data_IF_374641669334
#
_entry.id   IF_374641669334
#
_cell.length_a   1.000
_cell.length_b   1.000
_cell.length_c   1.000
_cell.angle_alpha   90.00
_cell.angle_beta   90.00
_cell.angle_gamma   90.00
#
_symmetry.space_group_name_H-M   'P 1'
#
loop_
_entity.id
_entity.type
_entity.pdbx_description
1 polymer ?
#
# COMPACT_ATOMS: atom_id res chain seq x y z
N UNK A 1 -18.08 -12.38 -3.82
CA UNK A 1 -17.76 -13.02 -4.83
C UNK A 1 -16.33 -13.29 -5.30
N UNK A 2 -15.03 -12.43 -4.66
CA UNK A 2 -13.62 -12.46 -5.03
C UNK A 2 -13.07 -13.67 -3.77
N UNK A 3 -13.75 -13.43 -2.50
CA UNK A 3 -13.61 -14.82 -1.43
C UNK A 3 -13.96 -16.14 -1.87
N UNK A 4 -15.46 -16.11 -2.20
CA UNK A 4 -15.55 -17.20 -2.98
C UNK A 4 -14.83 -18.22 -4.36
N UNK A 5 -14.32 -17.19 -5.16
CA UNK A 5 -13.41 -17.16 -6.27
C UNK A 5 -11.99 -18.23 -5.54
N UNK A 6 -11.55 -17.09 -4.22
CA UNK A 6 -10.08 -17.75 -3.91
C UNK A 6 -9.98 -18.97 -2.88
N UNK A 7 -11.46 -18.80 -2.45
CA UNK A 7 -11.54 -20.13 -1.83
C UNK A 7 -12.03 -21.29 -2.77
N UNK A 8 -12.24 -21.04 -3.24
CA UNK A 8 -12.62 -22.33 -4.41
C UNK A 8 -11.11 -22.86 -4.90
N UNK A 9 -10.51 -21.47 -5.67
CA UNK A 9 -8.41 -22.15 -6.30
C UNK A 9 -7.97 -22.60 -5.02
N UNK A 10 -7.91 -21.98 -3.95
CA UNK A 10 -7.12 -22.64 -2.47
C UNK A 10 -7.56 -23.94 -2.41
N UNK A 11 -8.98 -24.38 -2.28
CA UNK A 11 -9.09 -25.55 -2.46
C UNK A 11 -8.72 -26.40 -3.62
N UNK A 12 -8.78 -25.82 -4.50
CA UNK A 12 -7.85 -26.55 -5.72
C UNK A 12 -6.24 -26.86 -5.70
N UNK A 13 -5.82 -26.01 -5.39
CA UNK A 13 -4.27 -25.70 -4.46
C UNK A 13 -3.99 -27.33 -3.55
N UNK A 14 -4.97 -26.76 -2.60
CA UNK A 14 -4.80 -28.21 -1.80
C UNK A 14 -5.19 -29.51 -1.84
N UNK A 15 -6.12 -29.54 -3.40
CA UNK A 15 -6.08 -31.07 -3.38
C UNK A 15 -4.91 -31.58 -4.31
N UNK A 16 -3.90 -30.79 -5.07
CA UNK A 16 -3.57 -31.11 -5.76
C UNK A 16 -1.54 -30.73 -5.55
N UNK A 17 -1.90 -30.21 -4.35
CA UNK A 17 -0.39 -30.26 -3.40
C UNK A 17 -0.67 -30.55 -2.00
N UNK A 18 0.82 -31.32 -1.29
CA UNK A 18 0.29 -31.76 -0.32
C UNK A 18 0.88 -30.48 0.72
N UNK A 19 0.09 -29.30 1.17
CA UNK A 19 0.41 -28.20 1.71
C UNK A 19 -0.20 -28.37 2.97
N UNK A 20 0.38 -27.91 3.95
CA UNK A 20 0.26 -27.67 5.39
C UNK A 20 -1.03 -26.60 5.23
N UNK A 21 -2.02 -27.44 6.19
CA UNK A 21 -3.69 -27.15 6.58
C UNK A 21 -3.67 -25.94 7.48
N UNK A 22 -2.42 -25.80 8.15
CA UNK A 22 -2.59 -24.56 9.05
C UNK A 22 -2.53 -23.47 8.22
N UNK A 23 -1.65 -23.49 6.99
CA UNK A 23 -1.42 -22.17 6.05
C UNK A 23 -2.60 -21.86 5.25
N UNK A 24 -3.49 -22.91 5.50
CA UNK A 24 -4.71 -22.20 4.47
C UNK A 24 -5.25 -20.95 4.31
N UNK A 25 -5.32 -20.79 5.55
CA UNK A 25 -5.53 -18.64 5.65
C UNK A 25 -4.80 -17.83 4.78
N UNK A 26 -3.65 -18.46 5.06
CA UNK A 26 -2.62 -17.19 4.21
C UNK A 26 -2.65 -17.61 2.94
N UNK A 27 -2.98 -18.75 2.49
CA UNK A 27 -3.01 -18.78 0.97
C UNK A 27 -3.97 -18.51 0.22
N UNK A 28 -5.48 -18.26 1.15
CA UNK A 28 -6.67 -17.88 0.75
C UNK A 28 -6.36 -16.50 0.80
N UNK A 29 -5.97 -15.91 1.65
CA UNK A 29 -5.30 -14.03 1.79
C UNK A 29 -4.29 -13.73 0.55
N UNK A 30 -3.45 -14.38 0.25
CA UNK A 30 -2.70 -14.04 -0.81
C UNK A 30 -3.36 -14.11 -1.55
N UNK A 31 -4.12 -15.63 -2.41
CA UNK A 31 -4.71 -15.60 -3.50
C UNK A 31 -5.81 -14.45 -4.05
N UNK A 32 -6.52 -13.65 -2.56
CA UNK A 32 -7.40 -12.86 -2.85
C UNK A 32 -6.63 -11.17 -3.27
N UNK A 33 -5.61 -10.97 -2.72
CA UNK A 33 -4.64 -10.31 -2.55
C UNK A 33 -4.48 -9.99 -4.07
N UNK A 34 -3.70 -11.33 -4.30
CA UNK A 34 -3.64 -11.39 -6.26
C UNK A 34 -4.39 -11.29 -7.31
N UNK A 35 -5.23 -12.02 -6.96
CA UNK A 35 -6.95 -11.27 -8.04
C UNK A 35 -7.33 -9.96 -7.82
N UNK A 36 -7.10 -9.43 -6.68
CA UNK A 36 -8.09 -7.76 -6.47
C UNK A 36 -6.66 -7.38 -6.95
N UNK A 37 -5.31 -7.76 -7.11
CA UNK A 37 -4.16 -6.27 -7.49
C UNK A 37 -4.14 -6.82 -9.00
N UNK A 38 -4.56 -8.10 -9.48
CA UNK A 38 -4.53 -8.40 -11.14
C UNK A 38 -5.62 -7.50 -11.93
N UNK A 39 -6.77 -7.66 -11.02
CA UNK A 39 -8.15 -6.52 -11.48
C UNK A 39 -7.82 -5.29 -11.97
N UNK A 40 -7.18 -4.84 -10.89
CA UNK A 40 -6.83 -3.34 -10.64
C UNK A 40 -6.24 -3.28 -11.84
N UNK A 41 -4.88 -4.13 -12.10
CA UNK A 41 -4.22 -3.81 -12.91
C UNK A 41 -5.17 -3.92 -14.35
N UNK A 42 -5.36 -4.31 -14.84
CA UNK A 42 -6.12 -4.87 -16.25
C UNK A 42 -7.25 -3.80 -16.46
N UNK A 43 -7.84 -3.38 -15.29
CA UNK A 43 -9.12 -2.25 -14.83
C UNK A 43 -7.85 -0.87 -15.52
N UNK A 44 -6.66 -0.32 -14.98
CA UNK A 44 -5.78 0.45 -15.66
C UNK A 44 -5.47 0.63 -17.06
N UNK A 45 -5.05 -1.06 -17.38
CA UNK A 45 -4.77 -1.13 -18.70
C UNK A 45 -6.08 -0.87 -19.34
N UNK A 46 -6.98 -1.21 -19.48
CA UNK A 46 -8.39 -0.97 -19.83
C UNK A 46 -8.86 0.90 -19.94
N UNK A 47 -8.61 1.10 -19.17
CA UNK A 47 -8.65 2.93 -18.89
C UNK A 47 -7.68 3.99 -20.10
N UNK A 48 -6.25 3.00 -20.10
CA UNK A 48 -5.26 3.61 -20.78
C UNK A 48 -5.97 3.39 -22.25
N UNK A 49 -5.87 2.24 -22.61
CA UNK A 49 -6.70 2.07 -24.05
C UNK A 49 -7.85 2.70 -24.27
N UNK A 50 -8.97 2.83 -23.74
CA UNK A 50 -9.86 3.67 -23.67
C UNK A 50 -9.84 5.24 -23.73
N UNK A 51 -8.27 5.81 -22.99
CA UNK A 51 -8.12 6.95 -23.05
C UNK A 51 -7.53 7.46 -24.59
N UNK A 52 -6.81 6.22 -24.97
CA UNK A 52 -6.23 6.51 -26.42
C UNK A 52 -4.74 6.88 -25.95
N UNK A 53 -4.27 6.38 -24.63
CA UNK A 53 -2.81 6.63 -24.17
C UNK A 53 -2.65 5.21 -23.46
N UNK A 54 -2.76 3.85 -23.63
CA UNK A 54 -1.89 2.68 -22.97
C UNK A 54 -0.67 2.84 -22.78
N UNK A 55 0.36 3.40 -23.30
CA UNK A 55 1.70 3.44 -22.56
C UNK A 55 1.45 4.28 -21.07
N UNK A 56 0.93 5.39 -21.15
CA UNK A 56 1.07 6.18 -19.73
C UNK A 56 0.48 4.93 -18.48
N UNK A 57 -0.21 4.02 -19.03
CA UNK A 57 -0.81 2.69 -17.76
C UNK A 57 0.09 2.33 -17.70
N UNK A 58 0.47 1.54 -18.91
CA UNK A 58 1.98 0.67 -18.42
C UNK A 58 2.70 1.53 -18.02
N UNK A 59 3.34 2.74 -17.85
CA UNK A 59 4.44 3.64 -16.72
C UNK A 59 3.76 3.77 -15.85
N UNK A 60 2.52 4.18 -15.58
CA UNK A 60 2.16 4.46 -14.62
C UNK A 60 1.93 2.86 -13.60
N UNK A 61 1.73 2.07 -13.72
CA UNK A 61 1.76 0.78 -13.54
C UNK A 61 3.45 0.14 -12.90
N UNK A 62 4.11 0.48 -13.93
CA UNK A 62 5.97 0.26 -13.55
C UNK A 62 6.35 1.26 -12.39
N UNK A 63 6.01 2.06 -12.54
CA UNK A 63 6.21 3.41 -11.18
C UNK A 63 5.58 2.83 -10.25
N UNK A 64 3.92 3.06 -10.11
CA UNK A 64 3.13 2.88 -8.67
C UNK A 64 3.55 1.86 -8.09
N UNK A 65 3.25 0.66 -9.04
CA UNK A 65 3.45 -0.92 -8.43
C UNK A 65 4.29 -1.00 -7.71
N UNK A 66 5.45 -0.89 -8.12
CA UNK A 66 6.71 -1.89 -7.61
C UNK A 66 6.81 -0.73 -5.99
N UNK A 67 6.96 1.14 -6.27
CA UNK A 67 7.16 1.58 -5.62
C UNK A 67 6.56 1.14 -4.39
N UNK A 68 4.80 1.16 -4.56
CA UNK A 68 4.08 0.63 -3.79
C UNK A 68 4.27 -0.91 -3.06
N UNK A 69 4.67 -1.66 -3.85
CA UNK A 69 5.20 -3.19 -3.04
C UNK A 69 6.05 -2.81 -2.03
N UNK A 70 7.41 -2.17 -2.42
CA UNK A 70 8.64 -2.15 -1.49
C UNK A 70 8.32 -1.12 -0.48
N UNK A 71 7.94 0.18 -1.25
CA UNK A 71 7.48 1.57 -0.42
C UNK A 71 6.25 0.99 0.82
N UNK A 72 5.45 0.56 0.58
CA UNK A 72 4.19 0.49 1.46
C UNK A 72 3.23 1.39 0.61
N UNK A 73 2.54 1.76 1.51
CA UNK A 73 1.29 2.74 1.56
C UNK A 73 0.32 2.87 1.59
N UNK A 74 -0.60 2.97 1.76
CA UNK A 74 -2.81 3.27 2.12
C UNK A 74 -2.76 2.15 1.73
N UNK A 75 -3.16 1.02 2.26
CA UNK A 75 -4.06 -0.05 1.78
C UNK A 75 -5.25 0.26 2.74
N UNK A 76 -6.54 0.41 1.59
CA UNK A 76 -7.67 0.14 1.95
C UNK A 76 -8.41 -0.77 2.83
N UNK A 77 -9.70 -0.42 3.45
CA UNK A 77 -10.06 -1.74 4.16
C UNK A 77 -10.87 -2.99 3.53
N UNK A 78 -11.10 -2.49 2.51
CA UNK A 78 -11.73 -3.26 1.44
C UNK A 78 -11.17 -3.33 -0.12
N UNK A 79 -11.12 -4.95 -0.50
CA UNK A 79 -10.62 -4.99 -1.97
C UNK A 79 -11.21 -3.77 -2.83
N UNK A 80 -12.58 -3.59 -3.07
CA UNK A 80 -13.44 -2.44 -3.78
C UNK A 80 -12.94 -1.33 -3.57
N UNK A 81 -12.47 -0.81 -2.51
CA UNK A 81 -12.39 0.30 -2.01
C UNK A 81 -10.44 1.24 -2.50
N UNK A 82 -9.94 -0.56 -2.65
CA UNK A 82 -8.54 -0.36 -2.94
C UNK A 82 -8.69 -0.27 -4.28
N UNK A 83 -8.94 -0.82 -4.68
CA UNK A 83 -9.29 -0.94 -6.56
C UNK A 83 -9.75 0.40 -7.27
N UNK A 84 -10.61 1.21 -6.46
CA UNK A 84 -11.33 2.65 -6.93
C UNK A 84 -10.24 3.46 -6.69
N UNK A 85 -9.71 3.40 -5.38
CA UNK A 85 -8.54 4.49 -5.15
C UNK A 85 -7.52 4.51 -6.21
N UNK A 86 -7.07 3.07 -6.71
CA UNK A 86 -6.12 2.91 -7.55
C UNK A 86 -6.05 3.34 -8.95
N UNK A 87 -7.27 3.33 -9.33
CA UNK A 87 -8.57 3.71 -11.09
C UNK A 87 -8.40 5.27 -10.03
N UNK A 88 -8.52 6.01 -9.47
CA UNK A 88 -9.05 7.23 -9.23
C UNK A 88 -7.50 7.97 -8.99
N UNK A 89 -6.86 7.30 -8.16
CA UNK A 89 -5.14 7.86 -9.08
C UNK A 89 -4.50 7.64 -9.78
N UNK A 90 -4.95 6.92 -10.91
CA UNK A 90 -4.48 6.99 -12.28
C UNK A 90 -4.82 7.97 -12.79
N UNK A 91 -6.56 7.93 -12.94
CA UNK A 91 -7.14 9.04 -13.28
C UNK A 91 -6.79 10.57 -12.91
N UNK A 92 -6.36 10.97 -11.92
CA UNK A 92 -5.56 12.04 -10.95
C UNK A 92 -4.05 11.91 -11.68
N UNK A 93 -3.47 11.12 -11.81
CA UNK A 93 -2.10 11.19 -12.75
C UNK A 93 -1.85 11.72 -13.98
N UNK A 94 -3.09 11.05 -14.86
CA UNK A 94 -3.34 11.20 -16.13
C UNK A 94 -3.64 12.94 -16.31
N UNK A 95 -4.69 13.18 -15.71
CA UNK A 95 -5.31 14.44 -15.85
C UNK A 95 -4.50 15.28 -15.19
N UNK A 96 -3.28 15.59 -14.26
CA UNK A 96 -2.29 16.03 -13.83
C UNK A 96 -1.44 16.29 -14.73
N UNK A 97 -1.21 15.27 -15.55
CA UNK A 97 -0.17 15.28 -16.27
C UNK A 97 -0.27 15.94 -17.78
N UNK A 98 -2.02 15.72 -18.31
CA UNK A 98 -2.15 16.59 -19.20
C UNK A 98 -2.47 18.38 -19.10
N UNK A 99 -2.66 18.61 -17.26
CA UNK A 99 -2.66 19.75 -16.90
C UNK A 99 -1.16 20.60 -16.86
N UNK A 100 -0.46 19.97 -16.78
CA UNK A 100 1.59 20.33 -17.27
C UNK A 100 1.31 20.32 -18.22
N UNK A 101 1.13 19.59 -19.44
CA UNK A 101 1.58 20.11 -20.84
C UNK A 101 0.67 20.92 -20.79
N UNK A 102 -0.55 21.47 -20.94
CA UNK A 102 -1.60 22.16 -21.30
C UNK A 102 -1.19 23.68 -21.32
N UNK A 103 -0.96 23.54 -19.30
CA UNK A 103 -0.02 25.43 -19.40
C UNK A 103 1.29 25.34 -19.57
N UNK A 104 1.97 24.18 -19.62
CA UNK A 104 3.76 24.52 -19.95
C UNK A 104 4.29 24.63 -18.85
N UNK A 105 3.70 23.90 -17.68
CA UNK A 105 4.35 23.81 -16.12
C UNK A 105 5.53 22.95 -16.05
N UNK A 106 6.43 22.73 -16.84
CA UNK A 106 7.33 21.71 -16.93
C UNK A 106 8.47 22.36 -15.74
N UNK A 107 8.77 23.88 -15.63
CA UNK A 107 9.80 24.04 -14.79
C UNK A 107 9.28 23.51 -13.02
N UNK A 108 7.82 22.67 -13.15
CA UNK A 108 7.59 22.24 -11.64
C UNK A 108 8.24 21.11 -11.33
N UNK A 109 8.43 20.47 -12.32
CA UNK A 109 8.86 18.62 -12.71
C UNK A 109 10.19 18.72 -11.70
N UNK A 110 11.09 19.31 -11.58
CA UNK A 110 12.21 18.69 -10.60
C UNK A 110 11.62 18.97 -9.07
N UNK A 111 10.94 19.71 -9.12
CA UNK A 111 10.81 20.75 -7.63
C UNK A 111 9.64 19.34 -7.00
N UNK A 112 8.91 18.79 -7.81
CA UNK A 112 7.88 17.74 -7.80
C UNK A 112 8.65 16.27 -7.65
N UNK A 113 10.01 15.87 -8.58
CA UNK A 113 11.11 14.63 -8.19
C UNK A 113 11.13 14.76 -7.17
N UNK A 114 12.64 16.24 -7.02
CA UNK A 114 12.85 16.10 -5.51
C UNK A 114 11.93 16.00 -4.23
N UNK A 115 10.95 16.39 -4.31
CA UNK A 115 10.49 16.82 -2.96
C UNK A 115 9.95 14.84 -2.89
N UNK A 116 9.02 14.16 -3.98
CA UNK A 116 8.71 13.07 -3.96
C UNK A 116 9.52 11.98 -3.62
N UNK A 117 11.11 12.20 -4.01
CA UNK A 117 12.19 11.41 -4.04
C UNK A 117 12.30 11.21 -2.30
N UNK A 118 12.44 12.73 -1.46
CA UNK A 118 12.78 12.75 -0.27
C UNK A 118 11.47 12.22 0.47
N UNK A 119 10.58 12.47 0.30
CA UNK A 119 9.63 11.75 1.12
C UNK A 119 9.15 10.06 0.84
N UNK A 120 9.85 9.60 -0.12
CA UNK A 120 9.46 8.20 -0.60
C UNK A 120 11.15 7.59 0.11
N UNK A 121 11.99 8.22 0.10
CA UNK A 121 13.15 7.54 0.88
C UNK A 121 13.12 7.88 2.68
N UNK A 122 12.54 8.71 2.94
CA UNK A 122 12.60 8.64 4.28
C UNK A 122 11.42 8.45 5.02
N UNK A 123 10.00 8.19 4.26
CA UNK A 123 9.13 7.32 4.54
C UNK A 123 9.45 5.53 4.20
N UNK A 124 9.37 4.99 2.88
CA UNK A 124 9.82 3.68 3.26
C UNK A 124 10.47 3.04 3.63
N UNK A 125 10.42 1.86 4.27
CA UNK A 125 8.64 1.08 3.80
C UNK A 125 7.78 1.64 5.30
N UNK A 126 6.44 1.96 4.88
CA UNK A 126 5.66 2.73 6.03
C UNK A 126 5.21 1.23 6.89
N UNK A 127 5.41 1.04 8.28
CA UNK A 127 5.15 0.14 9.00
C UNK A 127 3.75 0.04 8.80
N UNK A 128 3.50 -1.18 8.63
CA UNK A 128 1.30 -1.40 8.82
C UNK A 128 1.36 -1.82 10.29
N UNK A 129 1.00 -1.50 11.07
CA UNK A 129 0.37 -2.08 12.41
C UNK A 129 -0.22 -3.43 12.42
N UNK A 130 -1.38 -3.66 10.91
CA UNK A 130 -2.08 -4.61 10.95
C UNK A 130 -1.08 -5.61 10.55
N UNK A 131 -0.28 -5.25 9.66
CA UNK A 131 0.82 -6.70 9.15
C UNK A 131 2.26 -6.06 9.19
N UNK A 132 2.94 -6.06 10.57
CA UNK A 132 4.09 -6.26 10.98
C UNK A 132 5.32 -7.10 9.90
N UNK A 133 5.88 -5.83 9.64
CA UNK A 133 7.06 -7.34 8.71
C UNK A 133 8.29 -7.52 9.52
N UNK A 134 8.46 -8.42 9.35
CA UNK A 134 9.94 -9.20 9.59
C UNK A 134 11.09 -7.84 9.50
N UNK A 135 11.88 -7.88 10.42
CA UNK A 135 12.90 -6.64 10.19
C UNK A 135 13.81 -6.89 9.00
N UNK A 136 14.15 -8.07 8.86
CA UNK A 136 15.06 -8.58 7.59
C UNK A 136 13.84 -8.06 6.28
N UNK A 137 12.97 -8.69 6.35
CA UNK A 137 12.46 -8.14 4.84
C UNK A 137 11.81 -6.77 5.15
N UNK A 138 11.82 -6.08 6.16
CA UNK A 138 11.59 -4.26 6.50
C UNK A 138 13.00 -3.68 5.78
N UNK A 139 14.26 -4.32 5.84
CA UNK A 139 15.48 -3.76 5.91
C UNK A 139 15.73 -3.73 3.74
N UNK A 140 15.14 -5.64 3.69
CA UNK A 140 15.50 -5.79 2.19
C UNK A 140 14.42 -4.63 1.17
N UNK A 141 13.29 -4.43 1.97
CA UNK A 141 11.99 -3.76 1.10
C UNK A 141 12.63 -2.09 0.84
N UNK A 142 13.40 -1.61 2.02
CA UNK A 142 13.84 -0.18 2.51
C UNK A 142 14.93 0.20 1.19
N UNK A 143 15.85 -0.92 0.89
CA UNK A 143 16.75 -0.72 0.24
C UNK A 143 16.09 -0.93 -1.72
N UNK A 144 15.33 -1.96 -1.93
CA UNK A 144 14.97 -1.58 -3.03
C UNK A 144 14.31 -0.58 -3.18
N UNK A 145 13.44 -0.32 -2.11
CA UNK A 145 12.42 1.17 -2.80
C UNK A 145 13.36 2.15 -2.81
N UNK A 146 14.33 2.64 -2.27
CA UNK A 146 15.42 3.73 -1.85
C UNK A 146 15.88 3.53 -3.42
N UNK A 147 16.68 2.28 -3.61
CA UNK A 147 17.13 1.84 -4.98
C UNK A 147 16.04 2.44 -6.28
N UNK A 148 14.65 1.82 -6.15
CA UNK A 148 14.03 2.01 -7.10
C UNK A 148 13.68 3.70 -7.21
N UNK A 149 13.81 4.64 -6.30
CA UNK A 149 13.42 6.35 -6.63
C UNK A 149 14.46 6.85 -6.77
N UNK A 150 15.54 6.76 -6.41
CA UNK A 150 16.64 6.82 -6.82
C UNK A 150 17.11 6.79 -8.14
N UNK A 151 16.90 5.58 -8.92
CA UNK A 151 17.34 5.39 -10.32
C UNK A 151 16.26 5.90 -11.19
N UNK A 152 14.85 6.60 -10.68
CA UNK A 152 13.99 6.95 -11.64
C UNK A 152 14.19 8.55 -11.21
N UNK A 153 14.13 8.96 -10.00
CA UNK A 153 14.47 10.44 -9.98
C UNK A 153 15.84 10.92 -10.87
N UNK A 154 16.96 10.08 -11.05
CA UNK A 154 17.81 10.42 -11.65
C UNK A 154 17.64 10.45 -13.08
N UNK A 155 17.25 9.34 -13.27
CA UNK A 155 16.90 9.48 -15.09
C UNK A 155 16.07 10.48 -15.12
N UNK A 156 15.03 11.36 -14.62
CA UNK A 156 14.24 11.88 -14.81
C UNK A 156 14.87 13.21 -15.20
N UNK A 157 15.99 13.39 -13.51
CA UNK A 157 16.65 14.53 -13.64
C UNK A 157 17.60 14.38 -15.35
N UNK A 158 18.03 13.60 -15.11
CA UNK A 158 18.39 13.85 -16.76
C UNK A 158 18.21 13.94 -17.89
N UNK A 159 17.36 13.46 -18.20
CA UNK A 159 16.25 13.70 -19.27
C UNK A 159 15.45 15.36 -19.25
N UNK A 160 15.34 15.80 -18.17
CA UNK A 160 15.08 16.90 -17.52
C UNK A 160 16.45 18.16 -18.40
N UNK A 161 17.41 17.86 -17.95
CA UNK A 161 18.40 18.41 -18.29
C UNK A 161 19.00 18.53 -19.86
N UNK A 162 18.35 17.16 -20.28
CA UNK A 162 18.70 17.23 -21.73
C UNK A 162 17.48 17.91 -22.51
N UNK A 163 16.41 18.42 -21.49
CA UNK A 163 15.05 19.21 -22.23
C UNK A 163 14.14 18.31 -23.30
N UNK A 164 14.46 16.76 -23.11
CA UNK A 164 13.72 15.98 -23.15
C UNK A 164 12.19 15.72 -22.27
N UNK A 165 11.28 16.62 -22.75
CA UNK A 165 10.15 16.67 -22.10
C UNK A 165 8.81 15.48 -22.86
N UNK A 166 9.33 14.22 -23.47
CA UNK A 166 8.00 13.18 -23.36
C UNK A 166 6.97 13.03 -22.46
N UNK A 167 5.54 13.03 -22.87
CA UNK A 167 4.87 13.05 -21.89
C UNK A 167 4.44 11.25 -20.85
N UNK A 168 5.27 10.52 -21.56
CA UNK A 168 5.48 9.98 -20.62
C UNK A 168 6.65 10.21 -19.42
N UNK A 169 7.50 10.84 -19.46
CA UNK A 169 8.12 11.43 -18.69
C UNK A 169 7.21 11.66 -17.67
N UNK A 170 6.54 13.21 -17.67
CA UNK A 170 5.43 13.40 -17.00
C UNK A 170 4.45 12.45 -16.05
N UNK A 171 4.09 11.81 -16.57
CA UNK A 171 3.27 10.81 -16.38
C UNK A 171 3.73 9.55 -15.02
N UNK A 172 5.41 9.23 -15.80
CA UNK A 172 6.14 8.43 -14.62
C UNK A 172 6.35 9.51 -12.78
N UNK A 173 6.60 10.58 -13.61
CA UNK A 173 7.10 11.70 -12.14
C UNK A 173 5.68 11.94 -11.24
N UNK A 174 4.56 12.39 -12.22
CA UNK A 174 3.15 12.07 -11.72
C UNK A 174 2.80 10.82 -10.55
N UNK A 175 3.08 9.81 -11.25
CA UNK A 175 2.74 8.19 -10.73
C UNK A 175 3.51 8.83 -9.13
N UNK A 176 5.11 9.05 -9.22
CA UNK A 176 6.04 8.98 -8.16
C UNK A 176 5.02 9.53 -7.28
N UNK A 177 4.81 11.10 -7.62
CA UNK A 177 4.09 11.97 -6.54
C UNK A 177 3.43 11.09 -6.22
N UNK A 178 2.14 10.84 -7.00
CA UNK A 178 1.34 10.10 -6.34
C UNK A 178 1.44 8.88 -5.02
N UNK A 179 2.29 8.29 -5.36
CA UNK A 179 2.77 7.34 -4.63
C UNK A 179 3.81 8.22 -3.11
N UNK A 180 4.37 9.26 -3.18
CA UNK A 180 4.73 10.52 -1.94
C UNK A 180 3.50 10.75 -1.13
N UNK A 181 2.47 11.10 -1.97
CA UNK A 181 1.33 11.82 -1.26
C UNK A 181 0.35 10.37 -0.81
N UNK A 182 0.61 9.42 -1.02
CA UNK A 182 0.26 8.65 -1.00
C UNK A 182 0.33 7.56 0.81
N UNK A 183 1.86 7.97 0.76
CA UNK A 183 2.65 7.66 2.07
C UNK A 183 2.53 8.93 3.28
N UNK A 184 2.35 9.99 2.30
CA UNK A 184 1.84 11.16 3.37
C UNK A 184 0.96 10.94 3.91
N UNK A 185 -0.40 10.41 3.46
CA UNK A 185 -1.62 10.19 3.78
C UNK A 185 -1.45 9.39 5.06
N UNK A 186 -0.92 8.23 4.56
CA UNK A 186 -1.07 6.91 5.33
C UNK A 186 -0.27 7.96 6.95
N UNK A 187 0.83 8.41 7.14
CA UNK A 187 1.47 8.94 8.26
C UNK A 187 0.00 9.50 8.94
N UNK A 188 -0.15 10.65 7.96
CA UNK A 188 -1.38 11.18 8.96
C UNK A 188 -2.36 10.63 9.52
N UNK A 189 -2.71 9.54 8.81
CA UNK A 189 -3.83 8.81 9.84
C UNK A 189 -2.91 8.03 10.65
N UNK A 190 -2.14 7.94 10.80
CA UNK A 190 -1.41 6.93 11.66
C UNK A 190 -0.94 7.94 13.00
N UNK A 191 -0.57 8.78 12.73
CA UNK A 191 -0.44 10.02 13.97
C UNK A 191 -1.67 11.00 14.16
N UNK A 192 -3.11 11.20 13.49
CA UNK A 192 -4.20 11.32 14.01
C UNK A 192 -4.56 10.07 14.75
N UNK A 193 -4.38 8.37 14.70
CA UNK A 193 -4.72 7.85 15.65
C UNK A 193 -3.98 7.64 16.80
N UNK A 194 -2.80 7.72 16.32
CA UNK A 194 -2.27 7.73 18.01
C UNK A 194 -2.46 8.56 18.72
N UNK A 195 -2.50 10.38 18.47
CA UNK A 195 -3.17 11.03 19.13
C UNK A 195 -4.47 10.93 19.58
N UNK A 196 -5.08 9.99 19.08
CA UNK A 196 -7.19 9.70 19.47
C UNK A 196 -6.29 8.70 20.38
N UNK A 197 -5.40 7.86 20.50
CA UNK A 197 -5.16 6.78 21.59
C UNK A 197 -4.56 7.35 22.79
N UNK A 198 -3.78 8.22 22.47
CA UNK A 198 -3.00 8.33 23.66
C UNK A 198 -3.57 9.61 24.86
N UNK A 199 -4.78 10.48 24.27
CA UNK A 199 -5.94 11.19 25.84
C UNK A 199 -6.75 10.34 26.36
N UNK A 200 -6.06 10.05 27.78
CA UNK A 200 -6.90 9.11 29.12
C UNK A 200 -7.90 8.64 28.36
N UNK A 201 -7.86 7.52 28.42
CA UNK A 201 -8.78 5.91 28.67
C UNK A 201 -9.57 5.65 27.26
N UNK A 202 -9.26 6.43 26.66
CA UNK A 202 -9.96 5.89 25.40
C UNK A 202 -9.04 4.52 24.25
N UNK A 203 -8.19 4.17 24.85
CA UNK A 203 -7.77 2.96 24.26
C UNK A 203 -9.03 1.84 24.63
N UNK A 204 -9.54 2.03 26.00
CA UNK A 204 -10.47 0.97 26.51
C UNK A 204 -11.94 1.28 25.79
N UNK A 205 -12.29 2.29 25.25
CA UNK A 205 -13.27 2.85 24.50
C UNK A 205 -13.33 2.51 22.88
N UNK A 206 -11.67 2.41 22.64
CA UNK A 206 -11.48 1.89 20.93
C UNK A 206 -11.83 0.44 20.99
N UNK A 207 -11.11 -0.23 21.72
CA UNK A 207 -11.35 -1.29 21.74
C UNK A 207 -12.70 -1.76 22.02
N UNK A 208 -13.20 -1.24 22.59
CA UNK A 208 -14.82 -1.65 23.27
C UNK A 208 -15.25 -1.57 21.68
N UNK A 209 -15.20 -0.38 21.10
CA UNK A 209 -15.77 -0.24 20.09
C UNK A 209 -15.54 -0.75 19.01
N UNK A 210 -13.97 -1.97 18.68
CA UNK A 210 -14.01 -2.41 17.87
C UNK A 210 -14.35 -3.97 17.90
N UNK A 211 -14.28 -4.14 19.46
CA UNK A 211 -15.10 -5.39 19.61
C UNK A 211 -16.33 -6.01 19.66
N UNK A 212 -17.18 -4.68 19.66
CA UNK A 212 -18.52 -4.31 19.50
C UNK A 212 -18.99 -5.03 17.66
N UNK A 213 -17.98 -4.61 16.71
CA UNK A 213 -18.47 -4.74 15.19
C UNK A 213 -17.25 -6.28 15.37
N UNK A 214 -17.17 -6.86 15.89
CA UNK A 214 -16.31 -8.43 15.75
C UNK A 214 -17.62 -9.30 15.94
N UNK A 215 -17.71 -10.52 15.24
CA UNK A 215 -18.86 -11.33 15.42
C UNK A 215 -18.69 -11.70 16.86
N UNK A 216 -19.94 -12.59 17.68
CA UNK A 216 -19.78 -13.23 19.01
C UNK A 216 -18.59 -14.05 18.86
N UNK A 217 -18.38 -14.97 18.14
CA UNK A 217 -17.29 -16.11 18.07
C UNK A 217 -15.83 -15.20 18.07
N UNK A 218 -15.62 -14.36 17.23
CA UNK A 218 -14.31 -13.44 17.01
C UNK A 218 -14.40 -12.38 18.01
N UNK A 219 -15.37 -11.68 18.93
CA UNK A 219 -15.30 -11.26 20.01
C UNK A 219 -15.07 -12.48 21.48
N UNK A 220 -15.22 -13.63 21.67
CA UNK A 220 -15.12 -14.28 22.64
C UNK A 220 -13.23 -14.85 22.25
N UNK A 221 -13.07 -14.99 21.02
CA UNK A 221 -11.83 -15.53 20.53
C UNK A 221 -10.43 -14.23 21.44
N UNK A 222 -10.67 -13.23 20.98
CA UNK A 222 -9.92 -11.47 20.97
C UNK A 222 -10.23 -11.35 22.77
N UNK A 223 -11.34 -11.67 23.37
CA UNK A 223 -11.09 -11.57 24.75
C UNK A 223 -10.66 -12.78 25.32
N UNK A 224 -10.92 -14.10 24.77
CA UNK A 224 -10.00 -14.86 25.73
C UNK A 224 -8.50 -14.97 24.96
N UNK A 225 -7.99 -14.12 24.63
CA UNK A 225 -6.59 -14.59 23.78
C UNK A 225 -5.35 -13.15 24.56
N UNK A 226 -6.83 -12.00 24.75
CA UNK A 226 -6.27 -11.27 25.51
C UNK A 226 -5.96 -11.19 26.80
N UNK A 227 -7.13 -12.04 27.56
CA UNK A 227 -6.79 -12.26 29.39
C UNK A 227 -5.57 -13.85 29.34
N UNK A 228 -5.87 -14.15 28.41
CA UNK A 228 -4.35 -15.42 28.10
C UNK A 228 -2.62 -14.60 28.12
N UNK A 229 -2.99 -13.18 27.32
CA UNK A 229 -1.56 -12.67 27.49
C UNK A 229 -1.64 -11.46 28.48
N UNK A 230 -2.44 -10.98 29.01
CA UNK A 230 -2.48 -10.57 30.06
C UNK A 230 -2.02 -11.35 31.50
N UNK A 231 -2.50 -12.57 31.51
CA UNK A 231 -2.01 -13.37 32.60
C UNK A 231 -0.49 -13.90 32.71
N UNK A 232 -0.53 -13.99 31.02
CA UNK A 232 1.12 -14.06 30.92
C UNK A 232 2.45 -13.70 31.25
N UNK A 233 1.94 -12.16 30.77
CA UNK A 233 2.51 -10.93 31.44
C UNK A 233 2.92 -10.82 32.91
N UNK A 234 1.74 -11.05 33.43
CA UNK A 234 1.66 -11.17 35.18
C UNK A 234 2.04 -11.59 35.82
N UNK A 235 2.61 -13.11 35.08
CA UNK A 235 3.75 -14.15 35.35
C UNK A 235 4.93 -13.58 34.82
N UNK A 236 5.58 -13.03 33.96
CA UNK A 236 6.62 -12.51 33.98
C UNK A 236 6.69 -11.48 34.83
N UNK A 237 6.29 -10.41 35.16
CA UNK A 237 6.65 -9.52 36.21
C UNK A 237 6.74 -9.67 37.47
N UNK A 238 6.00 -10.83 38.38
CA UNK A 238 5.92 -11.59 39.62
C UNK A 238 6.95 -12.01 38.99
N UNK A 239 7.83 -13.04 38.38
CA UNK A 239 9.22 -13.69 37.93
C UNK A 239 10.40 -12.92 38.24
N UNK A 240 10.15 -11.87 37.52
CA UNK A 240 11.17 -10.66 37.45
C UNK A 240 11.93 -9.76 38.65
N UNK A 241 10.77 -10.20 39.86
CA UNK A 241 11.49 -9.37 41.22
C UNK A 241 11.74 -10.97 41.71
#
# INVERSE_FOLDING_TARGET
>A
MLENIASRLTDQLYLHCSLDQRKKVIYTYGIQLSLSTLASMCSIVLLGILLGDAPSAFLFLGVFFFLRLFGGGYHAPTYARCFLLTNSVYLAVVGASYWIVRFQLYHLLPVIVVASCVVVMVLSPIRNKRHPLFEKTYRKNRKIAVVLVSIESSLFLLLFFWRIFPPYVIVSTMSLAAVAVMMLSTLRNAVLMDSLVDSNGQKARYLNALTEQLSPQDRKYVLDSAEAIAEALKRKMLQGK
#
